data_IF_828641573885
#
_entry.id   IF_828641573885
#
_cell.length_a   1.000
_cell.length_b   1.000
_cell.length_c   1.000
_cell.angle_alpha   90.00
_cell.angle_beta   90.00
_cell.angle_gamma   90.00
#
_symmetry.space_group_name_H-M   'P 1'
#
loop_
_entity.id
_entity.type
_entity.pdbx_description
1 polymer ?
#
# COMPACT_ATOMS: atom_id res chain seq x y z
N UNK A 1 3.03 -6.42 -13.02
CA UNK A 1 2.47 -4.86 -13.01
C UNK A 1 2.81 -4.02 -13.95
N UNK A 2 4.11 -3.52 -13.79
CA UNK A 2 4.99 -2.44 -14.90
C UNK A 2 4.13 -2.78 -16.00
N UNK A 3 4.23 -4.05 -17.14
CA UNK A 3 3.47 -3.88 -18.57
C UNK A 3 2.15 -3.63 -18.89
N UNK A 4 1.36 -3.70 -17.49
CA UNK A 4 -0.13 -3.54 -17.22
C UNK A 4 -0.38 -2.24 -17.24
N UNK A 5 0.51 -1.53 -16.79
CA UNK A 5 0.19 0.02 -16.38
C UNK A 5 0.40 0.87 -17.78
N UNK A 6 1.77 0.39 -18.42
CA UNK A 6 2.25 1.01 -19.49
C UNK A 6 1.56 0.16 -20.81
N UNK A 7 0.89 -0.42 -21.56
CA UNK A 7 0.59 -0.66 -22.44
C UNK A 7 -0.65 -0.66 -22.25
N UNK A 8 -1.28 -0.86 -20.81
CA UNK A 8 -3.29 -0.85 -21.39
C UNK A 8 -3.87 0.44 -20.26
N UNK A 9 -3.04 1.18 -19.47
CA UNK A 9 -3.27 2.68 -19.01
C UNK A 9 -2.66 3.54 -19.63
N UNK A 10 -1.57 3.20 -20.34
CA UNK A 10 -0.56 4.70 -21.27
C UNK A 10 -0.34 5.14 -19.80
N UNK A 11 0.47 4.85 -18.74
CA UNK A 11 1.61 4.87 -18.04
C UNK A 11 2.96 5.58 -18.56
N UNK A 12 3.14 6.65 -18.61
CA UNK A 12 4.95 7.18 -18.95
C UNK A 12 5.60 6.08 -18.30
N UNK A 13 6.79 6.02 -18.82
CA UNK A 13 7.99 5.13 -18.37
C UNK A 13 8.57 5.51 -16.69
N UNK A 14 8.68 7.09 -17.63
CA UNK A 14 9.20 7.44 -16.78
C UNK A 14 8.61 7.76 -15.32
N UNK A 15 7.27 7.50 -15.21
CA UNK A 15 6.26 7.86 -14.26
C UNK A 15 6.25 6.81 -13.21
N UNK A 16 6.76 5.58 -14.04
CA UNK A 16 6.72 3.94 -12.62
C UNK A 16 8.60 4.25 -12.26
N UNK A 17 8.37 4.19 -11.06
CA UNK A 17 9.60 3.78 -10.09
C UNK A 17 9.38 2.40 -9.68
N UNK A 18 10.11 0.98 -9.82
CA UNK A 18 9.98 0.06 -9.11
C UNK A 18 11.44 -0.21 -8.29
N UNK A 19 10.96 -0.96 -7.02
CA UNK A 19 11.94 -1.82 -6.42
C UNK A 19 12.05 -3.16 -6.59
N UNK A 20 12.73 -3.95 -6.54
CA UNK A 20 13.12 -5.62 -6.45
C UNK A 20 14.22 -5.79 -6.52
N UNK A 21 13.93 -7.38 -5.70
CA UNK A 21 16.09 -7.44 -5.21
C UNK A 21 16.57 -7.81 -6.08
N UNK A 22 16.17 -8.05 -7.47
CA UNK A 22 17.18 -8.83 -8.03
C UNK A 22 17.66 -7.06 -9.04
N UNK A 23 17.85 -6.27 -8.14
CA UNK A 23 18.19 -4.95 -9.28
C UNK A 23 19.90 -4.35 -8.58
N UNK A 24 20.89 -4.26 -9.80
CA UNK A 24 22.06 -3.38 -9.44
C UNK A 24 22.39 -2.49 -8.88
N UNK A 25 21.38 -1.45 -8.80
CA UNK A 25 21.11 -0.14 -8.51
C UNK A 25 21.03 0.07 -7.13
N UNK A 26 21.91 0.20 -6.07
CA UNK A 26 21.19 0.33 -4.50
C UNK A 26 20.11 0.43 -4.27
N UNK A 27 19.61 1.86 -4.75
CA UNK A 27 18.73 2.72 -4.47
C UNK A 27 17.30 2.05 -5.22
N UNK A 28 16.90 1.18 -5.85
CA UNK A 28 16.32 0.38 -6.64
C UNK A 28 16.26 -1.12 -5.64
N UNK A 29 17.06 -1.30 -4.29
CA UNK A 29 16.10 -2.48 -3.58
C UNK A 29 15.41 -2.35 -2.61
N UNK A 30 14.90 -2.99 -2.36
CA UNK A 30 13.35 -2.74 -1.60
C UNK A 30 13.63 -2.55 -0.04
N UNK A 31 14.68 -1.70 0.29
CA UNK A 31 15.11 -1.73 1.73
C UNK A 31 14.27 -0.80 2.42
N UNK A 32 14.30 -0.84 3.71
CA UNK A 32 12.98 0.13 4.26
C UNK A 32 13.04 1.71 3.79
N UNK A 33 14.35 2.06 4.03
CA UNK A 33 14.74 3.40 3.49
C UNK A 33 13.79 4.30 1.69
N UNK A 34 14.73 2.88 0.89
CA UNK A 34 14.06 3.20 -0.57
C UNK A 34 12.49 2.87 -0.65
N UNK A 35 11.71 2.13 0.28
CA UNK A 35 10.21 1.85 -0.01
C UNK A 35 9.73 2.89 0.78
N UNK A 36 10.30 3.68 1.69
CA UNK A 36 9.85 5.18 2.19
C UNK A 36 9.84 6.02 0.95
N UNK A 37 11.05 6.23 0.82
CA UNK A 37 11.17 7.39 -0.39
C UNK A 37 10.64 7.49 -1.52
N UNK A 38 10.17 6.13 -2.09
CA UNK A 38 9.27 5.68 -3.33
C UNK A 38 7.60 5.69 -2.88
N UNK A 39 7.49 5.70 -1.58
CA UNK A 39 6.44 6.03 -1.17
C UNK A 39 5.63 7.69 -0.92
N UNK A 40 6.78 8.62 -0.73
CA UNK A 40 6.80 9.73 -0.73
C UNK A 40 7.41 10.40 -2.22
N UNK A 41 7.97 9.63 -2.80
CA UNK A 41 7.96 10.41 -4.35
C UNK A 41 6.85 9.86 -4.94
N UNK A 42 5.94 9.01 -4.86
CA UNK A 42 4.29 8.89 -5.49
C UNK A 42 3.57 9.74 -5.24
N UNK A 43 3.77 10.36 -4.00
CA UNK A 43 2.67 11.04 -3.68
C UNK A 43 3.36 13.15 -4.03
N UNK A 44 4.33 12.99 -4.03
CA UNK A 44 4.98 14.66 -3.91
C UNK A 44 4.75 14.85 -5.32
N UNK A 45 3.74 16.21 -5.23
CA UNK A 45 3.01 16.84 -6.06
C UNK A 45 2.12 16.60 -6.71
N UNK A 46 1.26 15.30 -6.12
CA UNK A 46 -0.07 15.23 -6.34
C UNK A 46 -0.85 16.20 -6.90
N UNK A 47 -2.15 16.64 -7.35
CA UNK A 47 -2.93 17.18 -7.42
C UNK A 47 -4.07 16.77 -8.15
N UNK A 48 -5.51 17.21 -7.59
CA UNK A 48 -6.74 17.10 -7.76
C UNK A 48 -6.69 16.27 -9.12
N UNK A 49 -7.70 15.10 -9.72
CA UNK A 49 -7.55 14.52 -10.94
C UNK A 49 -6.38 13.58 -11.21
N UNK A 50 -5.31 13.26 -10.62
CA UNK A 50 -4.45 12.80 -10.80
C UNK A 50 -4.65 11.28 -10.08
N UNK A 51 -4.07 9.91 -10.93
CA UNK A 51 -4.22 8.45 -11.10
C UNK A 51 -2.95 8.16 -10.19
N UNK A 52 -3.17 7.13 -8.94
CA UNK A 52 -1.79 7.23 -9.03
C UNK A 52 -1.89 5.47 -8.47
N UNK A 53 -0.85 4.52 -8.62
CA UNK A 53 -1.29 3.19 -8.21
C UNK A 53 0.38 3.05 -7.43
N UNK A 54 -0.31 2.38 -6.22
CA UNK A 54 0.76 1.79 -5.36
C UNK A 54 0.49 0.17 -5.85
N UNK A 55 1.54 -0.53 -5.68
CA UNK A 55 1.74 -1.96 -6.02
C UNK A 55 2.80 -2.91 -4.91
N UNK A 56 2.39 -3.62 -4.23
CA UNK A 56 3.47 -4.52 -3.51
C UNK A 56 3.27 -5.68 -3.22
N UNK A 57 4.15 -6.53 -3.78
CA UNK A 57 4.38 -8.06 -3.39
C UNK A 57 4.93 -8.60 -2.78
N UNK A 58 5.00 -9.27 -1.83
CA UNK A 58 5.90 -9.44 -0.78
C UNK A 58 5.49 -10.12 0.81
N UNK A 59 6.36 -10.04 1.60
CA UNK A 59 5.72 -10.68 2.90
C UNK A 59 5.05 -9.37 3.54
N UNK A 60 4.02 -9.63 3.95
CA UNK A 60 3.31 -9.17 4.88
C UNK A 60 3.33 -9.69 6.21
N UNK A 61 3.35 -8.99 7.48
CA UNK A 61 3.31 -9.79 8.73
C UNK A 61 2.59 -8.72 9.56
N UNK A 62 2.29 -9.27 11.04
CA UNK A 62 1.35 -8.39 12.13
C UNK A 62 2.94 -7.89 12.91
N UNK A 63 2.47 -6.99 13.44
CA UNK A 63 2.96 -6.44 14.88
C UNK A 63 2.19 -5.81 16.20
N UNK A 64 3.17 -6.15 17.39
CA UNK A 64 1.92 -5.57 18.45
C UNK A 64 1.74 -3.67 17.98
N UNK A 65 0.10 -3.90 18.04
CA UNK A 65 -0.29 -2.78 18.38
C UNK A 65 -0.03 -1.88 19.35
N UNK A 66 0.68 -0.37 19.31
CA UNK A 66 1.51 0.24 20.37
C UNK A 66 0.39 1.51 20.65
N UNK A 67 -0.61 1.67 20.20
CA UNK A 67 -0.85 3.20 20.11
C UNK A 67 -2.40 2.80 20.41
N UNK A 68 -3.17 1.35 20.35
CA UNK A 68 -4.59 0.74 20.56
C UNK A 68 -5.20 1.31 19.67
N UNK A 69 -4.76 1.50 18.08
CA UNK A 69 -5.94 2.04 16.93
C UNK A 69 -6.06 0.75 16.27
N UNK A 70 -5.98 -0.12 16.52
CA UNK A 70 -6.78 -1.53 15.91
C UNK A 70 -7.60 -2.42 17.00
N UNK A 71 -8.06 -2.83 16.03
CA UNK A 71 -9.47 -3.72 16.85
C UNK A 71 -9.09 -4.73 17.49
N UNK A 72 -7.75 -5.59 16.97
CA UNK A 72 -7.42 -6.79 17.01
C UNK A 72 -6.13 -6.85 17.95
N UNK A 73 -5.46 -5.76 17.86
CA UNK A 73 -4.52 -4.94 18.93
C UNK A 73 -3.39 -4.92 18.07
N UNK A 74 -3.23 -5.32 16.79
CA UNK A 74 -2.20 -5.68 15.70
C UNK A 74 -2.31 -4.48 14.53
N UNK A 75 -0.85 -4.35 14.56
CA UNK A 75 -0.35 -3.43 13.00
C UNK A 75 -0.72 -4.83 12.00
N UNK A 76 -1.14 -4.75 10.79
CA UNK A 76 -0.30 -4.91 9.60
C UNK A 76 1.19 -4.17 9.42
N UNK A 77 1.96 -5.02 8.57
CA UNK A 77 3.37 -4.59 8.52
C UNK A 77 3.28 -5.29 7.07
N UNK A 78 4.25 -4.12 6.27
CA UNK A 78 5.50 -4.39 5.47
C UNK A 78 6.37 -5.02 5.67
N UNK A 79 7.28 -6.19 4.78
CA UNK A 79 8.47 -6.56 4.96
C UNK A 79 9.18 -5.73 4.02
N UNK A 80 10.39 -5.43 4.30
CA UNK A 80 11.23 -5.28 3.36
C UNK A 80 12.66 -5.60 3.83
N UNK A 81 13.28 -6.03 2.43
CA UNK A 81 14.72 -6.67 2.53
C UNK A 81 15.78 -6.80 4.00
N UNK A 82 15.51 -5.37 4.20
CA UNK A 82 16.31 -5.47 5.68
C UNK A 82 15.71 -5.15 6.69
N UNK A 83 14.29 -5.81 7.01
CA UNK A 83 13.54 -5.82 8.05
C UNK A 83 14.09 -6.37 9.28
N UNK A 84 14.90 -7.85 9.14
CA UNK A 84 15.72 -7.83 10.30
C UNK A 84 16.49 -6.80 10.79
N UNK A 85 17.09 -6.07 10.67
CA UNK A 85 17.87 -4.63 10.65
C UNK A 85 17.35 -3.76 11.16
N UNK A 86 16.18 -3.01 10.46
CA UNK A 86 16.02 -2.35 10.26
C UNK A 86 14.10 -1.55 10.37
N UNK A 87 13.87 -2.93 10.92
CA UNK A 87 12.15 -3.34 11.36
C UNK A 87 10.85 -3.51 10.13
N UNK A 88 9.91 -3.89 10.31
CA UNK A 88 8.57 -3.64 9.62
C UNK A 88 8.47 -2.04 9.02
N UNK A 89 7.59 -2.10 7.59
CA UNK A 89 6.86 -0.67 8.02
C UNK A 89 5.48 -1.15 7.91
N UNK A 90 4.68 -0.43 9.09
CA UNK A 90 3.48 -0.40 9.72
C UNK A 90 2.33 0.58 8.93
N UNK A 91 1.54 -0.36 8.27
CA UNK A 91 0.05 0.51 7.99
C UNK A 91 0.27 1.71 8.32
N UNK A 92 -0.04 2.11 9.64
CA UNK A 92 0.04 3.96 9.90
C UNK A 92 1.21 4.63 9.65
N UNK A 93 2.42 3.88 9.58
CA UNK A 93 3.30 4.98 8.67
C UNK A 93 2.98 4.92 7.14
N UNK A 94 2.57 3.81 5.96
CA UNK A 94 2.22 4.21 4.83
C UNK A 94 0.38 4.98 4.60
N UNK A 95 -0.22 4.75 5.66
CA UNK A 95 -1.02 6.01 5.68
C UNK A 95 -0.77 7.12 5.56
N UNK A 96 0.01 7.42 6.52
CA UNK A 96 0.78 9.01 7.11
C UNK A 96 1.65 9.67 5.82
N UNK A 97 1.81 8.66 4.98
CA UNK A 97 2.82 9.03 3.70
C UNK A 97 1.92 9.04 2.65
N UNK A 98 0.76 7.88 2.00
CA UNK A 98 0.01 7.74 0.84
C UNK A 98 -1.09 8.20 0.97
N UNK A 99 -1.90 8.21 2.16
CA UNK A 99 -3.28 8.13 2.18
C UNK A 99 -3.69 9.80 2.47
N UNK A 100 -3.40 10.03 4.28
CA UNK A 100 -3.56 11.41 4.50
C UNK A 100 -3.34 12.61 3.87
N UNK A 101 -2.24 12.23 3.09
CA UNK A 101 -1.34 13.54 2.25
C UNK A 101 -2.26 13.80 0.70
N UNK A 102 -3.34 12.74 0.32
CA UNK A 102 -3.81 12.92 -0.93
C UNK A 102 -4.90 13.96 -1.21
N UNK A 103 -4.75 14.96 -2.08
CA UNK A 103 -5.34 15.94 -1.79
C UNK A 103 -6.75 15.58 -2.24
N UNK A 104 -8.14 16.42 -2.30
CA UNK A 104 -9.02 15.89 -2.95
C UNK A 104 -9.53 16.42 -3.77
N UNK A 105 -9.79 14.94 -4.91
CA UNK A 105 -10.18 14.29 -6.14
C UNK A 105 -8.85 14.03 -6.88
N UNK A 106 -7.99 13.55 -6.14
CA UNK A 106 -6.65 12.51 -6.91
C UNK A 106 -7.19 11.20 -6.04
N UNK A 107 -6.93 10.09 -7.24
CA UNK A 107 -7.31 8.62 -6.38
C UNK A 107 -6.08 7.43 -6.48
N UNK A 108 -6.15 7.18 -5.44
CA UNK A 108 -4.66 6.11 -5.51
C UNK A 108 -5.15 4.48 -5.07
N UNK A 109 -4.87 3.91 -6.18
CA UNK A 109 -5.12 2.80 -6.78
C UNK A 109 -4.05 1.56 -5.89
N UNK A 110 -4.06 1.24 -4.57
CA UNK A 110 -3.49 0.66 -4.32
C UNK A 110 -3.98 -0.90 -4.33
N UNK A 111 -2.73 -1.69 -4.70
CA UNK A 111 -3.20 -3.39 -5.05
C UNK A 111 -1.96 -3.93 -3.82
N UNK A 112 -2.06 -5.15 -3.01
CA UNK A 112 -1.50 -5.62 -2.02
C UNK A 112 -1.21 -6.94 -2.44
N UNK A 113 0.04 -7.68 -2.66
CA UNK A 113 -0.41 -9.03 -2.85
C UNK A 113 0.71 -9.63 -1.91
N UNK A 114 0.20 -9.53 -0.20
CA UNK A 114 0.78 -9.88 0.87
C UNK A 114 -0.20 -10.92 1.73
N UNK A 115 0.29 -11.83 2.67
CA UNK A 115 -0.22 -12.34 3.49
C UNK A 115 -0.46 -10.88 4.89
N UNK A 116 -1.91 -11.16 5.35
CA UNK A 116 -2.15 -10.16 6.63
C UNK A 116 -2.00 -8.70 6.31
N UNK A 117 -2.73 -8.15 4.77
CA UNK A 117 -3.18 -6.89 4.02
C UNK A 117 -3.77 -6.46 3.76
N UNK A 118 -5.21 -6.72 4.69
CA UNK A 118 -6.16 -6.74 5.06
C UNK A 118 -6.75 -4.95 5.00
N UNK A 119 -5.85 -4.38 5.98
CA UNK A 119 -6.00 -3.31 6.63
C UNK A 119 -4.50 -2.83 6.55
N UNK A 120 -3.68 -2.66 5.71
CA UNK A 120 -2.16 -1.84 5.42
C UNK A 120 -2.52 -1.15 5.33
N UNK A 121 -3.67 -0.31 5.09
CA UNK A 121 -3.55 1.12 4.85
C UNK A 121 -4.97 2.17 5.88
N UNK A 122 -5.38 1.78 6.70
CA UNK A 122 -5.93 1.99 7.76
C UNK A 122 -7.40 2.37 6.78
N UNK A 123 -7.79 2.07 6.03
CA UNK A 123 -8.72 2.47 5.17
C UNK A 123 -10.19 2.68 6.27
N UNK A 124 -11.19 3.26 6.23
CA UNK A 124 -12.18 3.05 7.16
C UNK A 124 -13.24 2.37 6.67
N UNK A 125 -13.88 2.25 5.08
CA UNK A 125 -14.60 1.73 4.74
C UNK A 125 -13.59 0.05 3.99
N UNK A 126 -14.51 -1.05 4.29
CA UNK A 126 -14.25 -2.31 3.84
C UNK A 126 -15.02 -2.99 3.10
N UNK A 127 -14.66 -3.19 1.82
CA UNK A 127 -15.61 -4.14 0.93
C UNK A 127 -15.36 -5.44 0.73
N UNK A 128 -16.47 -6.21 0.98
CA UNK A 128 -15.39 -8.10 0.99
C UNK A 128 -16.56 -8.37 -0.67
N UNK A 129 -15.88 -9.48 -0.84
CA UNK A 129 -16.61 -10.36 -1.79
C UNK A 129 -16.78 -11.77 -1.60
N UNK A 130 -17.79 -12.40 -1.78
CA UNK A 130 -17.83 -13.74 -1.43
C UNK A 130 -17.11 -14.67 -2.44
N UNK A 131 -17.54 -15.69 -2.35
CA UNK A 131 -16.68 -16.84 -3.61
C UNK A 131 -18.09 -16.84 -4.49
N UNK A 132 -19.21 -16.34 -4.22
CA UNK A 132 -19.88 -16.10 -5.03
C UNK A 132 -20.33 -14.91 -6.08
N UNK A 133 -19.12 -13.66 -5.79
CA UNK A 133 -18.57 -12.16 -6.50
C UNK A 133 -19.85 -11.35 -6.14
N UNK A 134 -20.59 -11.57 -4.96
CA UNK A 134 -21.34 -10.87 -4.37
C UNK A 134 -20.36 -9.81 -3.35
N UNK A 135 -20.61 -8.93 -3.25
CA UNK A 135 -20.06 -7.30 -2.01
C UNK A 135 -20.62 -7.26 -1.50
N UNK A 136 -20.07 -6.86 -0.21
CA UNK A 136 -20.70 -6.78 0.79
C UNK A 136 -20.05 -6.08 2.22
N UNK A 137 -20.51 -4.87 2.60
CA UNK A 137 -19.54 -3.98 3.57
C UNK A 137 -19.18 -4.89 4.94
N UNK A 138 -17.96 -4.94 5.27
CA UNK A 138 -17.57 -5.28 6.48
C UNK A 138 -16.79 -4.35 7.60
N UNK A 139 -17.24 -4.00 8.62
CA UNK A 139 -17.54 -2.57 9.47
C UNK A 139 -18.70 -3.25 10.65
N UNK A 140 -18.57 -3.06 11.95
CA UNK A 140 -19.43 -2.69 13.06
C UNK A 140 -20.76 -2.29 12.89
N UNK A 141 -21.04 -1.64 11.76
CA UNK A 141 -22.69 -1.39 10.94
C UNK A 141 -22.63 -1.70 9.58
N UNK A 142 -22.58 -3.25 9.22
CA UNK A 142 -22.87 -3.93 8.34
C UNK A 142 -24.54 -3.39 7.87
N UNK A 143 -24.69 -2.45 6.36
CA UNK A 143 -25.89 -2.83 5.86
C UNK A 143 -25.65 -3.97 4.60
N UNK A 144 -26.17 -4.44 4.06
CA UNK A 144 -26.26 -5.11 3.60
C UNK A 144 -27.07 -4.01 2.30
N UNK A 145 -26.18 -4.43 1.11
CA UNK A 145 -27.05 -3.53 0.01
C UNK A 145 -28.21 -4.64 -0.46
#
# INVERSE_FOLDING_TARGET
>A
MRYFLVEKFGFPNDSILMLTEDETNPLKIPTKENIRLALRWLVQGCQPGDSLVFHFSGHGSKQLDNDMDEVDGFDETLCPLDYETRGMIVDDEINATIVRPLPQGATLHAIIDACYSQTVLDLPFVCRMNREGLLYMGGPNSFTL
#
